data_IF_962544509106
#
_entry.id   IF_962544509106
#
_cell.length_a   1.000
_cell.length_b   1.000
_cell.length_c   1.000
_cell.angle_alpha   90.00
_cell.angle_beta   90.00
_cell.angle_gamma   90.00
#
_symmetry.space_group_name_H-M   'P 1'
#
loop_
_entity.id
_entity.type
_entity.pdbx_description
1 polymer ?
#
# COMPACT_ATOMS: atom_id res chain seq x y z
N UNK A 1 -20.72 -15.24 -16.78
CA UNK A 1 -20.13 -14.72 -15.56
C UNK A 1 -19.08 -13.84 -16.14
N UNK A 2 -19.45 -12.43 -15.30
CA UNK A 2 -18.65 -11.28 -15.38
C UNK A 2 -16.93 -11.63 -14.87
N UNK A 3 -15.70 -11.23 -15.96
CA UNK A 3 -14.40 -12.09 -15.26
C UNK A 3 -14.16 -10.97 -13.99
N UNK A 4 -13.33 -11.45 -13.28
CA UNK A 4 -13.01 -10.64 -11.68
C UNK A 4 -12.19 -10.43 -12.16
N UNK A 5 -11.10 -9.67 -11.60
CA UNK A 5 -9.98 -8.53 -11.61
C UNK A 5 -9.79 -8.51 -9.86
N UNK A 6 -8.23 -8.00 -9.83
CA UNK A 6 -7.34 -7.39 -8.88
C UNK A 6 -7.14 -6.46 -9.16
N UNK A 7 -7.14 -5.34 -8.43
CA UNK A 7 -7.09 -4.40 -9.06
C UNK A 7 -5.50 -3.86 -7.57
N UNK A 8 -4.58 -3.83 -8.44
CA UNK A 8 -3.22 -2.81 -7.53
C UNK A 8 -2.70 -1.45 -7.85
N UNK A 9 -2.82 -0.65 -7.13
CA UNK A 9 -1.94 0.42 -7.14
C UNK A 9 -0.49 0.29 -6.82
N UNK A 10 0.20 1.14 -7.70
CA UNK A 10 1.56 1.39 -7.41
C UNK A 10 2.36 0.33 -7.88
N UNK A 11 1.93 -0.49 -9.24
CA UNK A 11 2.28 -1.39 -9.72
C UNK A 11 3.26 -1.44 -10.42
N UNK A 12 3.84 0.20 -10.78
CA UNK A 12 4.97 0.28 -11.49
C UNK A 12 6.56 -0.35 -11.01
N UNK A 13 6.32 -0.78 -9.29
CA UNK A 13 7.64 -1.15 -9.01
C UNK A 13 7.66 -1.69 -7.62
N UNK A 14 8.84 -1.98 -7.12
CA UNK A 14 8.66 -2.35 -5.50
C UNK A 14 7.43 -3.47 -5.45
N UNK A 15 6.88 -3.22 -4.22
CA UNK A 15 5.91 -4.73 -3.20
C UNK A 15 4.59 -4.59 -4.07
N UNK A 16 4.13 -3.02 -5.08
CA UNK A 16 3.01 -3.06 -5.79
C UNK A 16 3.36 -4.27 -7.28
N UNK A 17 4.50 -4.09 -7.70
CA UNK A 17 5.03 -5.19 -8.67
C UNK A 17 5.12 -6.56 -8.63
N UNK A 18 5.78 -6.88 -7.24
CA UNK A 18 5.98 -8.40 -6.87
C UNK A 18 3.98 -8.63 -6.34
N UNK A 19 3.21 -7.88 -5.88
CA UNK A 19 1.89 -8.22 -5.76
C UNK A 19 1.38 -8.87 -6.71
N UNK A 20 1.19 -7.97 -8.28
CA UNK A 20 1.12 -8.09 -9.53
C UNK A 20 1.06 -9.36 -9.69
N UNK A 21 2.71 -10.33 -9.42
CA UNK A 21 3.05 -11.20 -10.06
C UNK A 21 2.41 -12.28 -9.39
N UNK A 22 2.44 -12.03 -7.65
CA UNK A 22 1.56 -13.32 -6.96
C UNK A 22 0.45 -13.36 -7.57
N UNK A 23 -0.67 -12.48 -7.05
CA UNK A 23 -1.61 -12.31 -7.62
C UNK A 23 -2.04 -13.13 -8.92
N UNK A 24 -1.10 -12.68 -10.14
CA UNK A 24 -1.40 -13.38 -11.52
C UNK A 24 -0.64 -15.10 -11.29
N UNK A 25 0.01 -15.13 -10.57
CA UNK A 25 0.79 -16.89 -10.26
C UNK A 25 -0.37 -17.34 -9.87
N UNK A 26 -1.43 -16.84 -8.81
CA UNK A 26 -2.20 -17.77 -8.27
C UNK A 26 -3.68 -17.36 -8.80
N UNK A 27 -3.22 -17.10 -10.52
CA UNK A 27 -4.66 -17.35 -11.29
C UNK A 27 -5.25 -15.80 -11.19
N UNK A 28 -5.43 -15.52 -10.42
CA UNK A 28 -5.96 -13.82 -10.78
C UNK A 28 -5.77 -12.80 -12.00
N UNK A 29 -6.96 -12.42 -12.69
CA UNK A 29 -6.26 -11.51 -13.48
C UNK A 29 -6.03 -10.49 -13.01
N UNK A 30 -5.24 -9.41 -13.24
CA UNK A 30 -4.75 -8.18 -12.60
C UNK A 30 -4.67 -6.85 -13.35
N UNK A 31 -4.92 -5.60 -12.89
CA UNK A 31 -5.33 -4.58 -13.28
C UNK A 31 -4.09 -3.80 -12.58
N UNK A 32 -3.15 -2.84 -13.28
CA UNK A 32 -1.94 -2.54 -12.88
C UNK A 32 -2.47 -1.08 -12.78
N UNK A 33 -2.16 -0.64 -11.87
CA UNK A 33 -2.12 1.17 -11.67
C UNK A 33 -1.45 1.75 -11.47
N UNK A 34 -0.58 2.75 -12.07
CA UNK A 34 0.83 3.43 -11.74
C UNK A 34 0.51 4.91 -12.65
N UNK A 35 1.83 5.61 -12.38
CA UNK A 35 1.72 6.98 -13.68
C UNK A 35 2.62 6.34 -14.69
N UNK A 36 3.81 5.13 -14.68
CA UNK A 36 4.88 5.18 -15.17
C UNK A 36 4.13 4.09 -16.54
N UNK A 37 3.86 4.09 -17.69
CA UNK A 37 3.01 3.62 -18.66
C UNK A 37 4.18 2.16 -18.67
N UNK A 38 5.36 2.46 -19.36
CA UNK A 38 6.10 1.75 -20.01
C UNK A 38 6.28 0.40 -18.65
N UNK A 39 6.51 1.08 -17.65
CA UNK A 39 6.85 0.01 -16.53
C UNK A 39 6.14 -1.31 -16.35
N UNK A 40 4.79 -0.61 -16.59
CA UNK A 40 2.77 -1.43 -16.52
C UNK A 40 3.02 -2.35 -17.49
N UNK A 41 3.48 -1.58 -18.30
CA UNK A 41 3.32 -2.21 -20.11
C UNK A 41 4.58 -3.70 -19.79
N UNK A 42 5.56 -3.12 -19.50
CA UNK A 42 6.56 -4.04 -19.63
C UNK A 42 6.23 -5.26 -18.51
N UNK A 43 5.56 -5.52 -17.25
CA UNK A 43 5.24 -6.11 -15.96
C UNK A 43 3.99 -7.06 -17.02
N UNK A 44 2.91 -6.04 -17.42
CA UNK A 44 1.78 -6.46 -18.14
C UNK A 44 2.55 -8.20 -18.96
N UNK A 45 3.84 -7.78 -20.16
CA UNK A 45 4.20 -8.37 -21.17
C UNK A 45 4.97 -9.70 -20.51
N UNK A 46 5.52 -9.26 -19.17
CA UNK A 46 6.48 -10.34 -18.25
C UNK A 46 5.30 -11.45 -17.71
N UNK A 47 3.83 -11.00 -17.05
CA UNK A 47 2.92 -11.67 -16.43
C UNK A 47 2.46 -12.67 -17.82
N UNK A 48 2.03 -12.00 -19.08
CA UNK A 48 1.05 -12.62 -20.05
C UNK A 48 2.51 -13.89 -20.93
N UNK A 49 3.75 -13.51 -20.68
CA UNK A 49 4.92 -14.49 -21.36
C UNK A 49 4.75 -15.47 -20.15
N UNK A 50 4.53 -15.31 -18.92
CA UNK A 50 4.81 -16.44 -17.78
C UNK A 50 3.55 -17.35 -17.88
N UNK A 51 2.67 -17.17 -19.09
CA UNK A 51 1.52 -17.81 -19.53
C UNK A 51 0.08 -17.65 -18.71
N UNK A 52 -0.14 -16.15 -17.69
CA UNK A 52 -1.14 -15.44 -17.09
C UNK A 52 -2.11 -14.83 -17.99
N UNK A 53 -3.25 -14.53 -17.44
CA UNK A 53 -3.86 -14.15 -17.84
C UNK A 53 -3.72 -12.50 -18.18
N UNK A 54 -3.43 -12.24 -19.46
CA UNK A 54 -3.03 -10.83 -19.81
C UNK A 54 -3.56 -9.50 -19.09
N UNK A 55 -2.48 -8.77 -18.13
CA UNK A 55 -3.29 -7.67 -17.55
C UNK A 55 -4.08 -6.59 -17.83
N UNK A 56 -4.67 -5.48 -17.29
CA UNK A 56 -5.89 -4.45 -17.77
C UNK A 56 -4.19 -3.01 -17.21
N UNK A 57 -3.83 -2.43 -18.27
CA UNK A 57 -3.04 -1.69 -17.52
C UNK A 57 -3.26 0.01 -17.64
N UNK A 58 -3.51 0.62 -16.56
CA UNK A 58 -4.48 1.47 -15.97
C UNK A 58 -3.27 2.54 -16.21
N UNK A 59 -2.45 3.69 -17.05
CA UNK A 59 -2.31 4.68 -16.58
C UNK A 59 -2.79 6.10 -16.22
N UNK A 60 -2.47 5.99 -14.36
CA UNK A 60 -3.62 6.98 -13.55
C UNK A 60 -2.47 7.58 -12.44
N UNK A 61 -2.84 9.14 -12.22
CA UNK A 61 -2.24 9.55 -11.33
C UNK A 61 -3.24 10.01 -9.91
N UNK A 62 -2.34 9.34 -8.84
CA UNK A 62 -4.01 8.89 -7.49
C UNK A 62 -4.01 10.29 -7.04
N UNK A 63 -2.89 11.55 -7.26
CA UNK A 63 -2.74 12.62 -6.93
C UNK A 63 -3.65 13.65 -7.39
N UNK A 64 -5.07 13.48 -8.56
CA UNK A 64 -5.95 13.95 -9.17
C UNK A 64 -6.98 13.41 -8.51
N UNK A 65 -7.95 14.67 -8.37
CA UNK A 65 -9.28 14.25 -7.37
C UNK A 65 -10.27 13.27 -8.32
N UNK A 66 -10.23 13.38 -9.86
CA UNK A 66 -10.91 11.97 -10.77
C UNK A 66 -10.24 10.50 -10.82
N UNK A 67 -9.05 10.78 -10.45
CA UNK A 67 -8.37 9.12 -10.74
C UNK A 67 -9.32 7.75 -10.08
N UNK A 68 -10.33 7.84 -9.36
CA UNK A 68 -11.46 6.63 -9.39
C UNK A 68 -12.32 6.68 -10.04
N UNK A 69 -12.39 7.79 -10.33
CA UNK A 69 -13.23 7.80 -11.81
C UNK A 69 -12.97 6.86 -13.14
N UNK A 70 -11.64 7.63 -13.64
CA UNK A 70 -10.78 6.82 -14.26
C UNK A 70 -10.55 5.62 -14.68
N UNK A 71 -10.04 5.10 -13.40
CA UNK A 71 -10.06 3.68 -12.87
C UNK A 71 -11.12 2.74 -13.23
N UNK A 72 -13.05 2.94 -12.44
CA UNK A 72 -13.79 2.53 -12.97
C UNK A 72 -14.13 2.47 -14.03
N UNK A 73 -14.12 3.96 -14.97
CA UNK A 73 -14.32 3.68 -16.84
C UNK A 73 -13.44 2.91 -17.27
N UNK A 74 -12.14 2.99 -16.70
CA UNK A 74 -11.47 1.63 -17.45
C UNK A 74 -11.79 0.27 -16.92
N UNK A 75 -12.02 -0.06 -16.07
CA UNK A 75 -12.56 -1.41 -15.53
C UNK A 75 -13.78 -1.68 -15.79
N UNK A 76 -14.79 -0.88 -16.18
CA UNK A 76 -16.60 -1.31 -16.69
C UNK A 76 -15.83 -1.21 -18.80
N UNK A 77 -15.24 -0.49 -19.01
CA UNK A 77 -14.53 -0.93 -20.55
C UNK A 77 -14.11 -1.91 -20.71
N UNK A 78 -13.54 -2.63 -19.87
CA UNK A 78 -13.16 -3.75 -19.98
C UNK A 78 -13.95 -5.04 -19.94
N UNK A 79 -15.50 -4.89 -19.16
CA UNK A 79 -16.39 -5.97 -18.80
C UNK A 79 -15.60 -6.46 -17.40
N UNK A 80 -14.92 -6.21 -16.53
CA UNK A 80 -14.61 -6.77 -15.61
C UNK A 80 -15.04 -6.15 -14.41
N UNK A 81 -15.21 -7.32 -12.93
CA UNK A 81 -15.40 -7.18 -11.63
C UNK A 81 -14.27 -7.07 -11.18
N UNK A 82 -14.54 -6.37 -9.97
CA UNK A 82 -12.97 -6.06 -8.96
C UNK A 82 -13.56 -7.17 -7.95
N UNK A 83 -12.47 -7.87 -8.06
CA UNK A 83 -12.99 -9.29 -6.59
C UNK A 83 -11.95 -8.98 -5.45
N UNK A 84 -10.68 -7.70 -5.95
CA UNK A 84 -9.64 -7.53 -4.52
C UNK A 84 -9.02 -6.21 -5.48
N UNK A 85 -8.80 -5.76 -3.94
CA UNK A 85 -7.99 -4.26 -4.11
C UNK A 85 -7.23 -3.99 -2.72
N UNK A 86 -6.35 -3.81 -4.08
CA UNK A 86 -4.92 -3.70 -3.42
C UNK A 86 -4.32 -2.60 -3.65
N UNK A 87 -4.43 -1.42 -2.36
CA UNK A 87 -3.94 0.13 -2.14
C UNK A 87 -3.00 -0.48 -1.64
N UNK A 88 -1.45 -0.08 -2.75
CA UNK A 88 -0.31 -0.44 -2.25
C UNK A 88 0.22 0.98 -2.61
N UNK A 89 -0.55 1.99 -3.56
CA UNK A 89 0.54 3.01 -3.86
C UNK A 89 0.57 3.85 -2.96
N UNK A 90 1.96 4.36 -2.77
CA UNK A 90 2.16 5.79 -1.75
C UNK A 90 3.70 6.31 -1.52
N UNK A 91 3.62 7.05 -0.63
CA UNK A 91 4.78 8.23 -1.00
C UNK A 91 5.20 9.05 0.46
N UNK A 92 7.03 9.24 1.00
CA UNK A 92 6.39 10.13 1.87
C UNK A 92 7.80 11.18 1.76
N UNK A 93 8.00 12.30 2.37
CA UNK A 93 9.23 12.95 2.12
C UNK A 93 9.45 13.51 3.93
N UNK A 94 11.10 13.34 3.19
CA UNK A 94 11.69 13.68 4.81
C UNK A 94 12.29 14.98 4.73
N UNK A 95 11.59 16.08 6.00
CA UNK A 95 11.94 16.88 6.20
C UNK A 95 11.03 17.24 7.22
N UNK A 96 11.38 18.72 7.70
CA UNK A 96 10.33 19.20 8.83
C UNK A 96 9.20 19.31 7.92
N UNK A 97 7.94 19.42 8.53
CA UNK A 97 6.54 19.86 7.55
C UNK A 97 6.42 21.28 6.84
N UNK A 98 7.65 22.27 7.84
CA UNK A 98 7.51 23.36 7.33
C UNK A 98 8.08 24.25 6.64
N UNK A 99 9.75 23.32 6.37
CA UNK A 99 10.42 23.73 5.87
C UNK A 99 10.69 23.14 4.10
N UNK A 100 8.95 22.08 3.68
CA UNK A 100 9.06 21.63 2.81
C UNK A 100 8.03 21.93 1.97
N UNK A 101 7.94 22.18 0.35
CA UNK A 101 6.41 22.13 -0.36
C UNK A 101 5.12 21.63 0.06
N UNK A 102 4.70 22.70 0.08
CA UNK A 102 3.03 22.33 0.68
C UNK A 102 2.30 21.46 -0.31
N UNK A 103 2.39 21.60 -1.27
CA UNK A 103 1.73 20.99 -2.18
C UNK A 103 2.20 19.91 -2.33
N UNK A 104 3.57 19.08 -2.21
CA UNK A 104 4.30 18.39 -2.40
C UNK A 104 3.15 17.25 -1.07
N UNK A 105 3.46 18.30 0.08
CA UNK A 105 2.84 17.03 1.21
C UNK A 105 1.42 16.68 0.93
N UNK A 106 0.35 18.01 0.86
CA UNK A 106 -0.68 17.65 0.39
C UNK A 106 -1.09 16.08 -0.74
N UNK A 107 -0.09 16.30 -1.59
CA UNK A 107 0.23 15.16 -2.54
C UNK A 107 0.22 13.48 -2.14
N UNK A 108 0.80 13.96 -0.56
CA UNK A 108 0.94 12.33 0.26
C UNK A 108 -0.54 12.45 0.67
N UNK A 109 -1.25 12.91 1.13
CA UNK A 109 -2.33 12.94 1.84
C UNK A 109 -3.59 12.30 0.39
N UNK A 110 -3.10 13.10 -0.26
CA UNK A 110 -4.27 12.51 -2.06
C UNK A 110 -4.00 11.05 -1.98
N UNK A 111 -2.64 10.44 -2.21
CA UNK A 111 -2.57 9.25 -2.59
C UNK A 111 -2.57 8.47 -1.04
N UNK A 112 -2.21 8.83 -0.11
CA UNK A 112 -1.93 7.36 1.01
C UNK A 112 -3.34 7.44 1.85
N UNK A 113 -3.73 8.42 1.50
CA UNK A 113 -5.30 8.83 2.13
C UNK A 113 -6.52 9.03 1.47
N UNK A 114 -6.82 9.83 0.69
CA UNK A 114 -8.00 9.87 -0.57
C UNK A 114 -8.34 8.92 -1.11
N UNK A 115 -7.43 8.83 -2.12
CA UNK A 115 -7.18 7.61 -2.81
C UNK A 115 -7.33 6.06 -3.17
N UNK A 116 -6.61 5.85 -1.65
CA UNK A 116 -6.80 4.62 -0.87
C UNK A 116 -8.59 4.55 -0.16
N UNK A 117 -8.87 5.27 0.51
CA UNK A 117 -10.71 5.70 0.87
C UNK A 117 -10.90 5.41 -0.40
N UNK A 118 -11.43 6.16 -1.17
CA UNK A 118 -12.09 6.40 -2.17
C UNK A 118 -12.11 4.76 -3.27
N UNK A 119 -10.58 4.23 -3.19
CA UNK A 119 -11.06 2.98 -4.29
C UNK A 119 -11.30 1.71 -3.44
N UNK A 120 -10.99 1.86 -1.54
CA UNK A 120 -11.73 0.95 -1.12
C UNK A 120 -13.43 0.85 -0.82
N UNK A 121 -13.77 2.28 -1.05
CA UNK A 121 -15.66 2.14 -0.81
C UNK A 121 -15.87 2.26 -2.07
N UNK A 122 -15.81 2.88 -3.23
CA UNK A 122 -16.12 2.91 -4.72
C UNK A 122 -16.31 1.54 -5.34
N UNK A 123 -15.61 0.17 -5.03
CA UNK A 123 -15.54 -0.97 -5.32
C UNK A 123 -16.32 -1.62 -3.48
N UNK A 124 -16.51 -1.38 -3.09
CA UNK A 124 -17.16 -1.80 -1.62
C UNK A 124 -18.51 -2.89 -2.26
N UNK A 125 -19.48 -2.42 -3.23
CA UNK A 125 -20.35 -3.26 -3.74
C UNK A 125 -20.00 -4.79 -4.68
N UNK A 126 -19.02 -4.15 -5.15
CA UNK A 126 -18.63 -5.50 -6.10
C UNK A 126 -17.48 -6.58 -5.14
N UNK A 127 -16.87 -5.62 -4.47
CA UNK A 127 -16.11 -6.71 -3.17
C UNK A 127 -17.34 -7.86 -2.38
N UNK A 128 -18.15 -7.20 -2.05
CA UNK A 128 -19.52 -7.85 -1.74
C UNK A 128 -19.78 -8.90 -1.88
N UNK A 129 -20.45 -8.65 -3.01
CA UNK A 129 -21.00 -9.62 -4.29
C UNK A 129 -19.84 -10.71 -4.74
N UNK A 130 -18.23 -10.34 -4.37
CA UNK A 130 -17.35 -11.51 -5.41
C UNK A 130 -16.68 -11.85 -3.84
N UNK A 131 -17.38 -11.52 -2.16
CA UNK A 131 -16.64 -12.33 -1.31
C UNK A 131 -14.99 -12.28 -1.51
N UNK A 132 -14.82 -11.07 -2.13
CA UNK A 132 -12.86 -10.53 -2.40
C UNK A 132 -12.68 -10.25 -1.47
N UNK A 133 -11.58 -9.23 -1.31
CA UNK A 133 -10.89 -8.01 -0.23
C UNK A 133 -10.02 -7.47 -0.79
N UNK A 134 -9.96 -6.91 0.38
CA UNK A 134 -8.56 -5.34 0.41
C UNK A 134 -7.56 -6.02 1.25
N UNK A 135 -6.24 -5.45 0.48
CA UNK A 135 -5.04 -4.75 1.04
C UNK A 135 -5.04 -3.53 1.13
N UNK A 136 -4.58 -2.94 2.07
CA UNK A 136 -4.12 -1.19 2.40
C UNK A 136 -2.90 -1.93 2.71
N UNK A 137 -1.60 -1.26 1.88
CA UNK A 137 0.13 -1.14 2.43
C UNK A 137 -0.27 0.09 3.76
N UNK A 138 -0.07 -0.24 4.68
CA UNK A 138 0.43 0.42 5.95
C UNK A 138 1.72 0.49 6.05
N UNK A 139 2.45 0.96 7.08
CA UNK A 139 3.57 0.74 7.67
C UNK A 139 3.55 1.05 9.34
N UNK A 140 4.94 0.43 9.79
CA UNK A 140 5.61 0.64 10.99
C UNK A 140 5.62 1.99 11.59
N UNK A 141 5.16 2.96 10.73
CA UNK A 141 4.97 3.83 10.89
C UNK A 141 3.92 4.95 11.04
N UNK A 142 2.52 3.68 11.13
CA UNK A 142 1.37 3.87 11.20
C UNK A 142 1.22 3.75 12.96
N UNK A 143 1.93 3.16 13.85
CA UNK A 143 1.97 2.82 15.38
C UNK A 143 2.41 4.49 15.97
N UNK A 144 3.48 5.37 15.39
CA UNK A 144 3.69 6.22 16.38
C UNK A 144 3.48 7.25 15.49
N UNK A 145 4.31 8.60 16.38
CA UNK A 145 4.27 10.00 15.85
C UNK A 145 5.73 9.94 14.88
N UNK A 146 5.93 10.44 13.81
CA UNK A 146 7.43 10.81 13.04
C UNK A 146 7.52 12.10 13.25
N UNK A 147 8.44 12.89 13.98
CA UNK A 147 9.19 13.93 13.40
C UNK A 147 10.04 13.95 12.41
N UNK A 148 9.85 15.00 11.46
CA UNK A 148 10.52 15.27 9.89
C UNK A 148 10.10 13.87 9.29
N UNK A 149 8.71 13.48 8.95
CA UNK A 149 7.87 12.93 7.87
C UNK A 149 6.62 13.25 8.96
N UNK A 150 6.25 14.18 9.22
CA UNK A 150 4.84 14.40 9.78
C UNK A 150 3.59 14.14 9.23
N UNK A 151 3.64 14.13 8.00
CA UNK A 151 2.28 13.72 7.01
C UNK A 151 2.43 12.78 6.84
N UNK A 152 3.57 11.71 6.83
CA UNK A 152 3.87 10.58 6.19
C UNK A 152 3.05 9.68 7.27
N UNK A 153 3.75 9.53 8.06
CA UNK A 153 3.64 8.97 9.25
C UNK A 153 1.79 8.88 9.77
N UNK A 154 1.32 10.27 9.93
CA UNK A 154 -0.45 10.20 9.91
C UNK A 154 -0.64 9.77 9.00
N UNK A 155 -0.72 10.11 7.52
CA UNK A 155 -0.94 9.16 6.94
C UNK A 155 -1.30 7.95 6.77
N UNK A 156 0.18 7.14 7.72
CA UNK A 156 0.07 5.58 8.07
C UNK A 156 -0.67 5.16 9.28
N UNK A 157 -0.92 5.85 9.93
CA UNK A 157 -2.28 5.74 11.31
C UNK A 157 -3.39 5.95 10.61
N UNK A 158 -3.57 7.09 9.76
CA UNK A 158 -5.13 6.80 8.66
C UNK A 158 -5.59 5.61 8.34
N UNK A 159 -4.16 5.02 7.95
CA UNK A 159 -4.39 3.63 6.93
C UNK A 159 -5.11 2.61 7.73
N UNK A 160 -3.93 2.74 9.04
CA UNK A 160 -4.03 1.35 9.80
C UNK A 160 -5.53 1.45 10.49
N UNK A 161 -5.89 2.56 10.64
CA UNK A 161 -7.45 2.76 12.16
C UNK A 161 -8.36 2.53 11.06
N UNK A 162 -8.53 3.02 9.55
CA UNK A 162 -9.33 2.83 8.52
C UNK A 162 -9.21 1.11 8.18
N UNK A 163 -8.42 0.82 8.04
CA UNK A 163 -8.18 -0.72 7.84
C UNK A 163 -9.13 -1.72 8.74
N UNK A 164 -8.42 -1.34 10.05
CA UNK A 164 -9.06 -1.65 11.32
C UNK A 164 -10.41 -1.45 11.12
N UNK A 165 -11.18 -0.85 11.20
CA UNK A 165 -12.61 -0.15 11.06
C UNK A 165 -13.03 -1.09 9.85
N UNK A 166 -12.72 -1.07 8.57
CA UNK A 166 -13.13 -1.44 7.65
C UNK A 166 -13.71 -2.78 7.64
N UNK A 167 -12.54 -3.64 8.21
CA UNK A 167 -12.93 -4.64 8.57
C UNK A 167 -13.64 -5.06 9.28
N UNK A 168 -14.12 -4.55 10.17
CA UNK A 168 -15.36 -4.86 10.91
C UNK A 168 -16.51 -4.78 10.40
N UNK A 169 -16.61 -3.81 9.24
CA UNK A 169 -17.94 -3.25 8.50
C UNK A 169 -17.94 -4.17 7.82
N UNK A 170 -17.29 -4.79 7.21
CA UNK A 170 -17.46 -5.70 5.62
C UNK A 170 -17.29 -7.18 6.34
N UNK A 171 -16.68 -7.53 7.55
CA UNK A 171 -16.97 -8.49 7.73
C UNK A 171 -18.23 -9.67 7.98
N UNK A 172 -19.69 -8.62 8.09
CA UNK A 172 -20.59 -9.88 7.88
C UNK A 172 -20.91 -9.86 6.70
N UNK A 173 -20.23 -9.43 5.70
CA UNK A 173 -20.22 -9.49 4.31
C UNK A 173 -19.55 -10.51 3.49
N UNK A 174 -18.63 -11.01 4.32
CA UNK A 174 -17.28 -12.18 3.80
C UNK A 174 -16.70 -11.14 3.20
N UNK A 175 -16.37 -10.66 3.04
CA UNK A 175 -15.09 -9.15 2.87
C UNK A 175 -14.17 -9.21 3.37
N UNK A 176 -12.56 -10.03 3.00
CA UNK A 176 -11.47 -9.86 3.90
C UNK A 176 -10.59 -8.99 3.80
N UNK A 177 -10.37 -8.11 4.76
CA UNK A 177 -9.77 -6.54 4.84
C UNK A 177 -8.56 -7.08 5.78
N UNK A 178 -7.09 -6.61 5.04
CA UNK A 178 -6.07 -6.83 6.02
C UNK A 178 -5.35 -5.49 5.59
N UNK A 179 -4.43 -5.09 6.53
CA UNK A 179 -3.17 -4.08 6.77
C UNK A 179 -2.03 -4.92 6.60
N UNK A 180 -1.42 -4.40 5.85
CA UNK A 180 0.27 -4.88 5.80
C UNK A 180 0.84 -3.82 6.50
N UNK A 181 1.68 -4.08 7.69
CA UNK A 181 2.79 -2.62 8.17
C UNK A 181 4.26 -3.35 7.69
N UNK A 182 5.04 -2.91 6.70
CA UNK A 182 6.43 -3.65 6.77
C UNK A 182 7.32 -2.64 7.71
N UNK A 183 8.75 -2.81 7.74
CA UNK A 183 9.66 -1.95 8.04
C UNK A 183 9.97 -1.55 6.73
N UNK A 184 11.21 -1.13 7.27
CA UNK A 184 11.94 -0.48 5.90
C UNK A 184 12.03 -1.70 4.60
N UNK A 185 11.82 -1.30 3.65
CA UNK A 185 11.82 -2.23 2.57
C UNK A 185 12.65 -1.35 1.18
N UNK A 186 13.81 -2.22 0.70
CA UNK A 186 14.55 -1.84 0.15
C UNK A 186 13.65 -1.43 -1.60
N UNK A 187 13.34 -0.20 -1.80
CA UNK A 187 12.74 0.16 -2.75
C UNK A 187 13.12 1.46 -3.11
N UNK A 188 12.29 1.72 -4.45
CA UNK A 188 12.41 3.39 -4.58
C UNK A 188 11.74 4.21 -3.38
N UNK A 189 11.34 4.10 -2.99
CA UNK A 189 10.37 5.07 -1.59
C UNK A 189 11.84 5.63 -1.15
N UNK A 190 12.85 5.18 -1.09
CA UNK A 190 13.37 5.56 0.09
C UNK A 190 14.56 6.78 -0.58
N UNK A 191 14.75 6.30 -1.93
CA UNK A 191 15.06 7.65 -2.68
C UNK A 191 14.22 8.69 -3.14
N UNK A 192 12.97 8.29 -3.42
CA UNK A 192 11.74 9.23 -3.47
C UNK A 192 11.70 10.07 -2.29
N UNK A 193 11.91 9.85 -0.72
CA UNK A 193 11.57 10.56 0.13
C UNK A 193 13.11 10.95 0.44
N UNK A 194 13.95 11.14 -0.19
CA UNK A 194 15.07 12.29 0.17
C UNK A 194 16.01 11.52 1.21
N UNK A 195 15.95 10.08 1.43
CA UNK A 195 17.35 9.68 2.10
C UNK A 195 18.33 9.52 1.53
N UNK A 196 19.17 9.67 2.20
CA UNK A 196 20.36 9.89 2.09
C UNK A 196 20.97 8.03 1.90
N UNK A 197 22.12 7.51 0.56
CA UNK A 197 22.24 6.16 0.18
C UNK A 197 22.89 5.18 1.49
N UNK A 198 23.03 3.95 1.97
CA UNK A 198 23.43 3.68 2.77
C UNK A 198 22.50 3.60 4.21
N UNK A 199 21.26 4.52 4.22
CA UNK A 199 20.45 4.33 5.48
C UNK A 199 19.56 2.88 5.66
N UNK A 200 20.29 1.52 5.11
CA UNK A 200 19.63 0.21 5.38
C UNK A 200 19.87 -0.74 6.64
N UNK A 201 19.12 -0.54 7.49
CA UNK A 201 19.36 -1.43 8.88
C UNK A 201 18.99 -2.74 8.30
N UNK A 202 20.11 -3.50 8.04
CA UNK A 202 20.26 -4.48 7.35
C UNK A 202 19.31 -5.84 7.87
N UNK A 203 19.30 -5.42 9.26
CA UNK A 203 18.29 -6.48 10.23
C UNK A 203 17.27 -6.11 10.35
N UNK A 204 16.26 -5.02 9.77
CA UNK A 204 15.09 -5.15 9.82
C UNK A 204 14.86 -4.99 7.84
N UNK A 205 15.32 -5.14 7.16
CA UNK A 205 15.32 -5.44 5.73
C UNK A 205 14.25 -6.35 5.31
N UNK A 206 13.34 -6.42 5.14
CA UNK A 206 12.42 -7.52 4.03
C UNK A 206 12.43 -7.26 2.59
N UNK A 207 13.04 -8.06 2.01
CA UNK A 207 12.68 -8.14 0.64
C UNK A 207 10.96 -7.53 -0.11
N UNK A 208 11.00 -6.71 -0.91
CA UNK A 208 9.70 -6.58 -1.43
C UNK A 208 8.42 -8.16 -1.86
N UNK A 209 9.48 -8.79 -2.76
CA UNK A 209 8.89 -10.18 -3.01
C UNK A 209 8.66 -11.15 -1.77
N UNK A 210 9.43 -11.06 -0.43
CA UNK A 210 8.44 -11.47 0.78
C UNK A 210 7.65 -10.44 1.26
N UNK A 211 7.20 -9.56 1.10
CA UNK A 211 6.32 -8.43 2.06
C UNK A 211 4.95 -8.75 0.91
N UNK A 212 5.02 -9.28 -0.02
CA UNK A 212 3.68 -9.35 -0.89
C UNK A 212 3.24 -10.95 -0.98
N UNK A 213 4.21 -11.45 -0.81
CA UNK A 213 4.18 -13.05 -0.20
C UNK A 213 3.65 -12.98 0.93
N UNK A 214 3.66 -12.32 2.00
CA UNK A 214 3.35 -12.32 3.62
C UNK A 214 1.67 -11.65 3.27
N UNK A 215 1.80 -10.55 2.40
CA UNK A 215 0.72 -9.67 2.46
C UNK A 215 -0.90 -10.66 1.48
N UNK A 216 -0.22 -11.25 0.50
CA UNK A 216 -0.96 -12.43 -0.24
C UNK A 216 -1.91 -13.38 0.75
N UNK A 217 -0.91 -14.45 1.28
CA UNK A 217 -1.28 -14.95 2.26
C UNK A 217 -1.95 -14.81 3.38
N UNK A 218 -1.65 -13.28 3.84
CA UNK A 218 -2.57 -12.90 5.39
C UNK A 218 -3.82 -12.18 4.89
N UNK A 219 -4.57 -12.04 3.48
CA UNK A 219 -5.32 -12.14 3.43
C UNK A 219 -5.94 -13.25 2.76
N UNK A 220 -5.32 -13.81 2.54
CA UNK A 220 -5.83 -15.12 1.92
C UNK A 220 -6.60 -16.14 3.20
N UNK A 221 -5.25 -15.67 3.88
CA UNK A 221 -6.10 -16.82 5.58
C UNK A 221 -6.74 -15.28 6.33
N UNK A 222 -7.36 -14.63 5.88
CA UNK A 222 -8.13 -13.50 6.83
C UNK A 222 -7.59 -12.90 7.87
N UNK A 223 -6.41 -12.20 7.77
CA UNK A 223 -5.66 -11.84 8.86
C UNK A 223 -6.01 -10.46 9.03
N UNK A 224 -6.12 -10.36 9.71
CA UNK A 224 -6.10 -8.34 10.45
C UNK A 224 -5.39 -7.56 9.95
N UNK A 225 -3.72 -7.87 10.34
CA UNK A 225 -2.68 -7.43 10.23
C UNK A 225 -1.72 -7.93 10.03
N UNK A 226 -0.82 -8.05 9.08
CA UNK A 226 0.39 -8.61 8.64
C UNK A 226 1.75 -7.74 8.93
N UNK A 227 3.16 -7.90 9.85
CA UNK A 227 4.03 -7.41 10.20
C UNK A 227 5.02 -7.98 9.18
N UNK A 228 5.48 -7.90 8.35
CA UNK A 228 6.76 -8.77 7.69
C UNK A 228 7.36 -8.17 8.46
N UNK A 229 8.57 -9.43 8.49
CA UNK A 229 10.33 -9.31 9.72
C UNK A 229 9.91 -9.63 10.84
N UNK A 230 10.89 -10.55 11.50
CA UNK A 230 11.06 -11.30 13.02
C UNK A 230 10.57 -10.01 13.99
N UNK A 231 11.67 -9.20 14.12
CA UNK A 231 11.70 -8.00 15.42
C UNK A 231 10.52 -6.77 14.69
N UNK A 232 9.59 -6.78 13.62
CA UNK A 232 8.92 -6.01 13.26
C UNK A 232 7.72 -6.09 14.11
N UNK A 233 7.13 -7.74 14.28
CA UNK A 233 5.88 -7.71 14.90
C UNK A 233 6.06 -7.41 16.32
N UNK A 234 7.51 -6.95 17.59
CA UNK A 234 7.36 -6.80 18.60
C UNK A 234 6.74 -5.23 18.68
N UNK A 235 7.39 -4.06 17.32
CA UNK A 235 7.22 -2.89 17.86
C UNK A 235 6.12 -2.43 18.17
N UNK A 236 4.80 -2.29 17.74
CA UNK A 236 3.60 -2.45 18.34
C UNK A 236 3.24 -2.44 19.68
N UNK A 237 3.79 -3.68 20.31
CA UNK A 237 3.56 -4.29 21.67
C UNK A 237 4.84 -3.74 22.39
N UNK A 238 5.82 -3.07 22.35
CA UNK A 238 7.22 -2.37 23.06
C UNK A 238 6.65 -0.62 22.79
N UNK A 239 5.93 -0.36 21.88
CA UNK A 239 4.39 0.71 21.78
C UNK A 239 4.17 1.47 22.75
N UNK A 240 3.18 0.00 23.59
CA UNK A 240 2.33 0.91 24.35
C UNK A 240 2.94 0.35 26.00
N UNK A 241 4.03 -0.10 26.09
CA UNK A 241 5.13 -0.12 27.24
C UNK A 241 5.45 1.43 27.60
N UNK A 242 5.55 2.61 26.80
CA UNK A 242 6.31 3.18 26.96
C UNK A 242 5.52 4.58 26.67
N UNK A 243 5.56 6.10 27.66
CA UNK A 243 5.16 6.95 27.39
C UNK A 243 5.10 7.84 25.93
N UNK A 244 3.84 8.36 25.42
CA UNK A 244 4.18 8.95 24.25
C UNK A 244 5.38 9.78 23.91
N UNK A 245 5.31 10.50 24.86
CA UNK A 245 6.56 11.90 25.12
C UNK A 245 7.68 10.85 24.47
N UNK A 246 8.01 10.05 25.51
CA UNK A 246 9.57 9.39 24.87
C UNK A 246 9.40 8.90 24.15
N UNK A 247 8.08 8.28 23.59
CA UNK A 247 8.36 7.70 21.60
C UNK A 247 9.01 8.78 21.13
N UNK A 248 7.93 9.82 21.15
CA UNK A 248 7.76 10.99 20.40
C UNK A 248 9.68 11.61 19.87
N UNK A 249 9.99 11.81 21.82
CA UNK A 249 11.79 12.55 21.57
C UNK A 249 12.90 10.97 20.79
N UNK A 250 12.83 10.02 21.27
CA UNK A 250 13.35 9.29 20.93
C UNK A 250 13.18 8.93 19.47
N UNK A 251 12.27 8.99 18.47
CA UNK A 251 11.87 9.28 17.64
C UNK A 251 12.82 10.28 16.86
N UNK A 252 11.94 11.42 16.92
CA UNK A 252 12.56 13.20 16.81
C UNK A 252 14.53 12.55 16.88
N UNK A 253 14.76 11.96 17.74
CA UNK A 253 16.51 12.19 17.65
C UNK A 253 17.22 11.21 16.77
N UNK A 254 16.53 10.18 16.72
CA UNK A 254 16.62 8.80 15.73
C UNK A 254 16.11 9.88 13.80
N UNK A 255 15.58 10.46 13.77
CA UNK A 255 15.16 11.29 12.41
C UNK A 255 15.97 12.23 12.21
N UNK A 256 16.32 12.93 12.99
CA UNK A 256 17.50 14.21 13.22
C UNK A 256 19.06 13.63 12.83
N UNK A 257 19.17 12.61 12.96
CA UNK A 257 20.71 11.30 12.68
C UNK A 257 20.44 11.11 11.03
N UNK A 258 19.37 10.93 10.89
CA UNK A 258 19.80 10.71 9.21
C UNK A 258 19.34 12.06 8.38
N UNK A 259 19.70 13.17 8.63
CA UNK A 259 20.00 14.46 7.86
C UNK A 259 21.43 14.42 7.31
#
# INVERSE_FOLDING_TARGET
MTERVTLITGASAGIGAELARIFAANGHRVALIARRTERLTALAAEITTAGRAAPIVIPCDLEAADAGDKIAEALAAADVEVEYVVNNAGYGLFGNAVDLDRDSLLGIVAVNVRALTDLSLRFSDSLIRNRGGIINIGSIAGFLPGPGMAVYYASKAYVLSFTEALRQELAPHGVRVTVVCPGPVPTEFQTRAGFRPGFDSAVLNVSPAEVARQAYRGLMANKRAVLPGFGIKAVPLLLRLFPRGFILAAVGRFQLRKR
#
